data_IF_747920909454
#
_entry.id   IF_747920909454
#
_cell.length_a   1.000
_cell.length_b   1.000
_cell.length_c   1.000
_cell.angle_alpha   90.00
_cell.angle_beta   90.00
_cell.angle_gamma   90.00
#
_symmetry.space_group_name_H-M   'P 1'
#
loop_
_entity.id
_entity.type
_entity.pdbx_description
1 polymer ?
#
# COMPACT_ATOMS: atom_id res chain seq x y z
N UNK A 1 -8.95 7.81 -22.85
CA UNK A 1 -9.23 7.72 -21.12
C UNK A 1 -9.34 5.69 -21.11
N UNK A 2 -10.46 5.96 -21.06
CA UNK A 2 -11.39 4.39 -20.86
C UNK A 2 -10.49 3.48 -21.94
N UNK A 3 -10.37 3.63 -23.15
CA UNK A 3 -9.79 2.78 -23.54
C UNK A 3 -8.10 2.83 -23.37
N UNK A 4 -7.59 3.94 -23.03
CA UNK A 4 -6.61 3.50 -22.07
C UNK A 4 -5.91 2.51 -20.84
N UNK A 5 -7.06 2.76 -20.14
CA UNK A 5 -6.94 2.12 -18.87
C UNK A 5 -7.34 0.71 -18.97
N UNK A 6 -8.24 0.65 -19.76
CA UNK A 6 -9.03 -1.13 -20.56
C UNK A 6 -7.67 -1.84 -20.84
N UNK A 7 -6.84 -0.74 -21.65
CA UNK A 7 -5.40 -1.98 -21.63
C UNK A 7 -4.78 -1.92 -20.37
N UNK A 8 -4.21 -1.27 -19.82
CA UNK A 8 -3.68 -1.69 -18.46
C UNK A 8 -4.09 -2.72 -17.67
N UNK A 9 -5.45 -2.22 -17.50
CA UNK A 9 -6.09 -3.40 -16.78
C UNK A 9 -5.43 -4.76 -17.30
N UNK A 10 -5.57 -5.40 -18.52
CA UNK A 10 -5.10 -6.29 -18.71
C UNK A 10 -3.84 -6.46 -18.68
N UNK A 11 -2.73 -6.16 -18.10
CA UNK A 11 -1.62 -6.03 -17.63
C UNK A 11 -1.65 -5.65 -16.31
N UNK A 12 -2.37 -5.48 -15.66
CA UNK A 12 -1.57 -5.00 -14.41
C UNK A 12 -3.03 -5.35 -13.30
N UNK A 13 -2.53 -6.69 -13.47
CA UNK A 13 -3.83 -7.50 -12.65
C UNK A 13 -3.67 -6.97 -10.99
N UNK A 14 -2.94 -5.82 -10.64
CA UNK A 14 -2.97 -5.47 -9.18
C UNK A 14 -3.61 -4.48 -9.00
N UNK A 15 -4.04 -3.73 -10.19
CA UNK A 15 -4.83 -2.35 -10.17
C UNK A 15 -5.84 -3.34 -9.83
N UNK A 16 -6.62 -4.33 -10.34
CA UNK A 16 -8.02 -5.54 -9.65
C UNK A 16 -8.01 -5.35 -8.35
N UNK A 17 -6.73 -6.30 -7.98
CA UNK A 17 -7.10 -6.84 -6.54
C UNK A 17 -6.89 -5.15 -5.75
N UNK A 18 -6.27 -4.55 -6.20
CA UNK A 18 -6.72 -3.23 -5.51
C UNK A 18 -8.19 -2.56 -5.38
N UNK A 19 -8.71 -2.66 -6.12
CA UNK A 19 -9.97 -2.19 -6.26
C UNK A 19 -10.92 -3.43 -5.39
N UNK A 20 -10.66 -4.22 -5.29
CA UNK A 20 -11.04 -5.66 -4.97
C UNK A 20 -11.25 -5.27 -3.42
N UNK A 21 -9.71 -5.09 -2.93
CA UNK A 21 -9.53 -4.61 -1.23
C UNK A 21 -10.21 -3.37 -1.14
N UNK A 22 -10.24 -2.49 -2.01
CA UNK A 22 -10.73 -1.42 -1.17
C UNK A 22 -12.99 -1.43 -0.88
N UNK A 23 -13.34 -2.11 -2.33
CA UNK A 23 -14.42 -2.66 -1.66
C UNK A 23 -14.97 -3.72 -1.14
N UNK A 24 -13.56 -4.54 -0.41
CA UNK A 24 -13.89 -5.39 1.07
C UNK A 24 -13.60 -4.32 2.04
N UNK A 25 -12.61 -3.43 2.24
CA UNK A 25 -12.50 -2.48 3.30
C UNK A 25 -14.02 -1.81 3.43
N UNK A 26 -14.78 -1.03 1.95
CA UNK A 26 -16.04 -0.93 2.36
C UNK A 26 -17.47 -1.30 3.16
N UNK A 27 -16.81 -3.12 3.10
CA UNK A 27 -17.74 -3.78 3.20
C UNK A 27 -17.87 -4.44 4.47
N UNK A 28 -16.36 -3.83 5.02
CA UNK A 28 -15.65 -4.32 6.62
C UNK A 28 -15.12 -6.09 6.61
N UNK A 29 -15.14 -6.43 5.53
CA UNK A 29 -14.15 -7.42 5.18
C UNK A 29 -13.16 -7.35 5.12
N UNK A 30 -12.17 -6.95 6.71
CA UNK A 30 -10.79 -6.51 6.47
C UNK A 30 -9.85 -7.64 6.50
N UNK A 31 -10.15 -8.63 6.92
CA UNK A 31 -9.41 -10.17 6.64
C UNK A 31 -9.28 -10.48 5.30
N UNK A 32 -10.96 -10.66 3.98
CA UNK A 32 -10.68 -10.32 3.06
C UNK A 32 -10.26 -9.42 1.84
N UNK A 33 -9.80 -8.25 2.78
CA UNK A 33 -8.92 -6.77 2.22
C UNK A 33 -7.52 -6.95 2.19
N UNK A 34 -7.23 -7.97 3.45
CA UNK A 34 -5.77 -8.07 3.87
C UNK A 34 -5.22 -8.81 2.33
N UNK A 35 -5.87 -9.91 2.48
CA UNK A 35 -5.76 -11.30 1.78
C UNK A 35 -5.26 -10.65 0.20
N UNK A 36 -6.35 -9.89 -0.42
CA UNK A 36 -6.30 -8.95 -1.49
C UNK A 36 -4.72 -8.23 -1.68
N UNK A 37 -4.45 -7.74 -0.32
CA UNK A 37 -3.45 -6.54 -0.43
C UNK A 37 -1.97 -7.46 -0.79
N UNK A 38 -2.15 -9.08 -0.38
CA UNK A 38 -1.44 -9.47 -0.10
C UNK A 38 -1.21 -9.90 -1.69
N UNK A 39 -2.23 -10.41 -2.37
CA UNK A 39 -2.18 -10.54 -4.01
C UNK A 39 -1.62 -9.60 -4.94
N UNK A 40 -2.07 -7.95 -4.38
CA UNK A 40 -0.92 -7.15 -5.41
C UNK A 40 0.73 -7.57 -5.20
N UNK A 41 1.14 -7.92 -3.67
CA UNK A 41 2.38 -7.75 -3.70
C UNK A 41 2.96 -8.73 -4.56
N UNK A 42 2.40 -10.54 -4.54
CA UNK A 42 2.08 -11.79 -5.22
C UNK A 42 2.61 -10.71 -6.85
N UNK A 43 1.44 -10.33 -7.01
CA UNK A 43 1.59 -10.43 -8.82
C UNK A 43 2.37 -9.03 -9.00
N UNK A 44 2.83 -7.99 -8.45
CA UNK A 44 4.17 -7.49 -8.63
C UNK A 44 4.42 -6.54 -9.69
N UNK A 45 3.30 -6.57 -10.16
CA UNK A 45 3.03 -5.29 -11.61
C UNK A 45 2.39 -4.06 -12.12
N UNK A 46 2.28 -3.62 -10.97
CA UNK A 46 2.16 -1.94 -11.02
C UNK A 46 2.41 -1.34 -10.02
N UNK A 47 3.87 -0.58 -9.67
CA UNK A 47 4.62 0.04 -8.34
C UNK A 47 3.06 0.98 -7.65
N UNK A 48 2.12 1.66 -8.52
CA UNK A 48 1.18 2.61 -7.76
C UNK A 48 0.56 1.56 -6.36
N UNK A 49 0.23 0.32 -7.40
CA UNK A 49 -1.37 -0.66 -6.82
C UNK A 49 -0.78 -1.41 -5.24
N UNK A 50 1.33 -1.50 -5.80
CA UNK A 50 2.58 -1.61 -4.72
C UNK A 50 2.43 -0.99 -3.43
N UNK A 51 2.28 0.19 -3.68
CA UNK A 51 2.84 1.16 -2.76
C UNK A 51 1.76 1.78 -2.10
N UNK A 52 0.09 1.25 -2.61
CA UNK A 52 -1.47 1.56 -1.82
C UNK A 52 -0.94 0.40 -0.91
N UNK A 53 -0.81 -0.94 -1.76
CA UNK A 53 -0.87 -2.36 -0.84
C UNK A 53 0.24 -2.03 0.32
N UNK A 54 0.66 -2.03 0.28
CA UNK A 54 2.28 -2.09 1.50
C UNK A 54 2.03 -1.16 2.41
N UNK A 55 1.71 0.38 1.70
CA UNK A 55 0.52 1.29 2.56
C UNK A 55 -0.31 1.29 3.67
N UNK A 56 -1.00 0.03 3.41
CA UNK A 56 -2.49 -0.86 3.97
C UNK A 56 -2.03 -1.68 4.78
N UNK A 57 -1.50 -2.76 4.74
CA UNK A 57 -0.87 -3.71 5.43
C UNK A 57 0.16 -2.57 6.52
N UNK A 58 0.72 -1.94 6.11
CA UNK A 58 1.29 -1.16 7.41
C UNK A 58 0.64 -0.88 8.27
N UNK A 59 -0.26 0.11 8.09
CA UNK A 59 -1.72 0.13 8.76
C UNK A 59 -2.08 -0.52 9.54
N UNK A 60 -2.87 -1.46 8.39
CA UNK A 60 -2.91 -2.89 9.63
C UNK A 60 -2.31 -3.45 10.69
N UNK A 61 -1.39 -3.94 9.97
CA UNK A 61 -0.45 -4.54 11.03
C UNK A 61 0.02 -3.69 12.25
N UNK A 62 0.42 -2.24 12.16
CA UNK A 62 0.04 -1.71 13.21
C UNK A 62 -0.87 -1.15 14.04
N UNK A 63 -2.07 -1.13 13.61
CA UNK A 63 -3.52 -1.45 14.53
C UNK A 63 -3.43 -2.67 15.10
N UNK A 64 -2.88 -3.87 15.04
CA UNK A 64 -3.08 -5.03 15.34
C UNK A 64 -1.43 -4.85 16.24
N UNK A 65 -0.99 -4.09 16.04
CA UNK A 65 0.04 -4.14 17.19
C UNK A 65 1.28 -5.08 17.20
N UNK A 66 1.23 -5.44 15.58
CA UNK A 66 2.54 -6.10 15.03
C UNK A 66 3.37 -5.49 13.93
N UNK A 67 4.05 -4.44 15.36
CA UNK A 67 4.93 -3.93 14.67
C UNK A 67 5.99 -4.15 14.25
N UNK A 68 6.61 -5.19 13.56
CA UNK A 68 7.30 -5.72 13.18
C UNK A 68 7.30 -5.81 11.82
N UNK A 69 5.89 -6.57 11.22
CA UNK A 69 5.51 -6.73 9.92
C UNK A 69 5.12 -5.04 9.23
N UNK A 70 4.67 -4.31 10.39
CA UNK A 70 4.19 -3.14 10.14
C UNK A 70 5.89 -2.26 9.69
N UNK A 71 6.28 -2.57 10.40
CA UNK A 71 7.92 -1.96 9.83
C UNK A 71 8.18 -2.35 8.15
N UNK A 72 8.26 -3.50 7.94
CA UNK A 72 8.87 -4.16 6.72
C UNK A 72 8.33 -2.93 5.70
N UNK A 73 6.52 -3.25 5.98
CA UNK A 73 5.96 -2.55 4.55
C UNK A 73 6.42 -0.98 4.64
N UNK A 74 6.63 -0.33 5.58
CA UNK A 74 7.19 1.09 5.87
C UNK A 74 8.33 1.15 5.01
N UNK A 75 9.63 0.13 5.69
CA UNK A 75 10.94 0.23 5.23
C UNK A 75 10.54 0.18 3.85
N UNK A 76 9.81 -0.49 3.19
CA UNK A 76 9.23 -1.06 1.43
C UNK A 76 9.10 0.82 0.83
N UNK A 77 8.11 1.19 1.81
CA UNK A 77 8.09 2.39 1.14
C UNK A 77 8.90 3.34 0.88
N UNK A 78 9.66 3.51 2.39
CA UNK A 78 10.17 4.73 2.69
C UNK A 78 11.28 4.70 1.79
N UNK A 79 12.18 3.62 1.22
CA UNK A 79 13.24 3.49 0.40
C UNK A 79 13.25 3.75 -0.87
N UNK A 80 11.92 3.88 -1.14
CA UNK A 80 11.80 4.28 -2.35
C UNK A 80 11.32 5.64 -2.48
N UNK A 81 11.35 6.48 -1.51
CA UNK A 81 10.22 7.73 -1.13
C UNK A 81 10.62 8.80 -2.61
N UNK A 82 12.05 9.18 -2.67
CA UNK A 82 12.65 9.91 -3.41
C UNK A 82 12.13 9.79 -4.85
N UNK A 83 11.76 8.03 -5.23
CA UNK A 83 11.81 7.80 -6.68
C UNK A 83 10.34 8.23 -6.99
N UNK A 84 9.77 7.84 -5.54
CA UNK A 84 7.97 7.76 -6.02
C UNK A 84 7.89 9.04 -5.78
N UNK A 85 8.47 10.56 -4.99
CA UNK A 85 7.97 11.54 -5.22
C UNK A 85 8.44 12.40 -6.72
N UNK A 86 9.29 11.80 -7.16
CA UNK A 86 10.00 12.57 -8.44
C UNK A 86 8.75 12.23 -9.48
N UNK A 87 8.31 10.71 -9.44
CA UNK A 87 7.56 10.20 -10.55
C UNK A 87 6.09 10.23 -10.30
N UNK A 88 5.84 10.41 -9.02
CA UNK A 88 4.18 10.29 -8.61
C UNK A 88 3.72 11.12 -7.85
N UNK A 89 4.90 11.87 -7.97
CA UNK A 89 4.22 13.52 -7.28
C UNK A 89 2.81 13.16 -6.18
N UNK A 90 1.89 13.74 -6.74
CA UNK A 90 0.90 14.16 -6.01
C UNK A 90 -0.45 12.31 -5.88
N UNK A 91 0.36 11.47 -7.10
CA UNK A 91 -0.73 10.67 -6.74
C UNK A 91 -0.73 9.91 -5.56
N UNK A 92 0.64 10.00 -5.24
CA UNK A 92 1.09 8.84 -3.86
C UNK A 92 1.33 9.56 -2.59
N UNK A 93 1.11 11.03 -3.12
CA UNK A 93 1.32 11.87 -1.60
C UNK A 93 0.89 11.58 -0.05
N UNK A 94 -0.81 11.21 -0.20
CA UNK A 94 -1.34 10.51 0.83
C UNK A 94 -0.68 9.28 1.30
N UNK A 95 -0.56 8.39 0.99
CA UNK A 95 0.21 7.10 0.94
C UNK A 95 1.68 6.87 1.61
N UNK A 96 2.73 8.13 1.07
CA UNK A 96 3.76 8.56 1.54
C UNK A 96 3.73 9.33 3.22
N UNK A 97 3.04 10.53 3.05
CA UNK A 97 2.25 10.96 4.46
C UNK A 97 2.18 9.95 5.49
N UNK A 98 1.79 8.95 5.65
CA UNK A 98 0.64 8.34 6.33
C UNK A 98 2.00 7.62 6.87
N UNK A 99 2.80 6.79 5.62
CA UNK A 99 4.13 6.26 5.94
C UNK A 99 5.13 6.46 6.57
N UNK A 100 5.20 8.27 6.59
CA UNK A 100 6.41 8.74 7.14
C UNK A 100 5.49 8.80 8.91
N UNK A 101 4.34 9.00 9.08
CA UNK A 101 3.73 9.09 10.18
C UNK A 101 4.31 8.22 11.13
N UNK A 102 3.58 6.37 10.35
CA UNK A 102 3.39 5.48 11.17
C UNK A 102 5.40 4.59 11.66
N UNK A 103 6.12 5.41 10.55
CA UNK A 103 7.38 5.33 10.94
C UNK A 103 8.01 6.31 12.16
N UNK A 104 7.44 7.35 12.48
CA UNK A 104 8.11 7.87 13.62
C UNK A 104 6.85 7.40 14.56
N UNK A 105 6.34 7.28 14.63
CA UNK A 105 5.39 6.77 15.87
C UNK A 105 6.27 5.37 16.03
N UNK A 106 6.85 4.48 15.12
CA UNK A 106 7.46 3.12 15.60
C UNK A 106 8.33 3.05 16.46
N UNK A 107 9.77 4.06 15.78
CA UNK A 107 10.51 4.70 16.02
C UNK A 107 10.98 5.52 17.69
N UNK A 108 9.76 6.41 17.72
CA UNK A 108 9.62 6.94 18.74
C UNK A 108 9.40 6.55 20.01
N UNK A 109 7.80 5.89 19.31
CA UNK A 109 7.22 5.44 20.96
C UNK A 109 7.24 4.35 21.31
N UNK A 110 7.24 3.26 19.69
CA UNK A 110 6.77 1.88 20.18
C UNK A 110 8.15 1.05 20.20
N UNK A 111 9.23 1.25 19.61
CA UNK A 111 10.18 0.28 19.20
C UNK A 111 11.60 0.80 20.02
N UNK A 112 11.63 1.90 19.83
CA UNK A 112 12.75 3.22 20.79
C UNK A 112 13.18 2.71 22.28
#
# INVERSE_FOLDING_TARGET
>A
EKKYWFTRGENMKSELYINKAFMQLKKGDIDGAVCSMKKVIETNDDIVSLVQAHCLLAEYYFIHQIYACSKEHIDWIMERQDELENEYDDLLNDEIINTNVLAELIDKYLLA
#
